data_IF_963916234319
#
_entry.id   IF_963916234319
#
_cell.length_a   1.000
_cell.length_b   1.000
_cell.length_c   1.000
_cell.angle_alpha   90.00
_cell.angle_beta   90.00
_cell.angle_gamma   90.00
#
_symmetry.space_group_name_H-M   'P 1'
#
loop_
_entity.id
_entity.type
_entity.pdbx_description
1 polymer ?
#
# COMPACT_ATOMS: atom_id res chain seq x y z
N UNK A 1 -8.76 -4.91 9.04
CA UNK A 1 -8.73 -6.47 7.79
C UNK A 1 -6.99 -6.67 7.67
N UNK A 2 -6.36 -6.09 6.62
CA UNK A 2 -5.30 -5.68 6.20
C UNK A 2 -3.93 -6.57 7.14
N UNK A 3 -4.14 -5.90 8.34
CA UNK A 3 -3.55 -6.65 9.64
C UNK A 3 -3.72 -8.29 9.92
N UNK A 4 -5.15 -8.31 10.43
CA UNK A 4 -5.81 -9.45 10.23
C UNK A 4 -5.04 -10.71 9.58
N UNK A 5 -5.60 -9.94 8.10
CA UNK A 5 -4.62 -11.39 7.05
C UNK A 5 -3.43 -11.20 6.74
N UNK A 6 -2.42 -10.66 7.42
CA UNK A 6 -1.29 -10.26 8.01
C UNK A 6 -0.62 -11.75 8.90
N UNK A 7 -1.63 -11.58 9.59
CA UNK A 7 -1.31 -12.63 10.94
C UNK A 7 -1.67 -14.20 10.41
N UNK A 8 -3.18 -13.98 9.57
CA UNK A 8 -3.51 -15.32 8.73
C UNK A 8 -2.76 -16.05 8.33
N UNK A 9 -1.71 -15.26 7.37
CA UNK A 9 -0.60 -15.46 6.30
C UNK A 9 0.94 -16.42 7.47
N UNK A 10 0.78 -15.57 8.38
CA UNK A 10 2.27 -15.87 9.25
C UNK A 10 1.66 -17.05 9.97
N UNK A 11 -0.14 -17.05 11.04
CA UNK A 11 -0.05 -18.49 11.12
C UNK A 11 -0.05 -19.65 10.60
N UNK A 12 -0.76 -19.59 9.12
CA UNK A 12 -0.58 -20.50 8.02
C UNK A 12 1.06 -21.06 7.72
N UNK A 13 1.77 -19.99 7.61
CA UNK A 13 3.16 -20.84 7.24
C UNK A 13 3.87 -21.00 8.67
N UNK A 14 3.59 -20.70 9.88
CA UNK A 14 4.16 -21.28 11.13
C UNK A 14 3.37 -22.57 11.13
N UNK A 15 2.38 -23.26 10.74
CA UNK A 15 1.90 -24.65 10.51
C UNK A 15 2.26 -25.40 9.47
N UNK A 16 3.49 -24.98 8.68
CA UNK A 16 3.61 -26.05 8.18
C UNK A 16 3.17 -25.62 6.43
N UNK A 17 2.09 -24.81 6.15
CA UNK A 17 1.31 -24.50 5.30
C UNK A 17 1.92 -23.35 3.96
N UNK A 18 1.86 -23.60 3.44
CA UNK A 18 2.36 -22.73 1.79
C UNK A 18 1.03 -22.27 1.52
N UNK A 19 1.00 -20.44 2.23
CA UNK A 19 -0.39 -19.81 2.00
C UNK A 19 -0.06 -19.51 0.37
N UNK A 20 -1.03 -19.18 -0.38
CA UNK A 20 -1.26 -18.95 -1.34
C UNK A 20 -1.57 -17.91 -2.34
N UNK A 21 -3.45 -17.87 -2.45
CA UNK A 21 -4.00 -16.49 -2.73
C UNK A 21 -4.26 -15.72 -1.63
N UNK A 22 -4.08 -16.06 -0.43
CA UNK A 22 -4.30 -15.15 0.73
C UNK A 22 -2.95 -14.21 0.68
N UNK A 23 -2.00 -14.43 0.64
CA UNK A 23 -1.04 -13.34 -0.02
C UNK A 23 -1.30 -12.83 -0.56
N UNK A 24 -1.94 -12.81 -1.84
CA UNK A 24 -2.16 -12.24 -3.03
C UNK A 24 -3.17 -11.07 -2.44
N UNK A 25 -4.23 -11.29 -1.73
CA UNK A 25 -5.20 -10.72 -1.39
C UNK A 25 -4.70 -9.91 -0.03
N UNK A 26 -3.35 -9.96 0.88
CA UNK A 26 -2.99 -9.14 1.71
C UNK A 26 -2.38 -8.31 1.05
N UNK A 27 -1.93 -8.49 -0.24
CA UNK A 27 -0.88 -7.65 -0.63
C UNK A 27 -1.53 -6.43 -1.79
N UNK A 28 -2.77 -7.14 -2.23
CA UNK A 28 -3.87 -6.00 -3.18
C UNK A 28 -4.32 -4.97 -2.36
N UNK A 29 -5.08 -5.57 -0.89
CA UNK A 29 -5.63 -4.53 -0.23
C UNK A 29 -4.71 -4.03 0.68
N UNK A 30 -3.55 -4.22 0.84
CA UNK A 30 -2.82 -3.13 1.55
C UNK A 30 -2.28 -2.48 0.85
N UNK A 31 -1.57 -2.33 -0.76
CA UNK A 31 -1.30 -1.59 -1.32
C UNK A 31 -2.06 -0.56 -2.11
N UNK A 32 -3.56 -1.33 -2.18
CA UNK A 32 -4.14 -0.47 -2.18
C UNK A 32 -4.95 0.86 -1.67
N UNK A 33 -5.33 0.16 -0.23
CA UNK A 33 -5.32 0.94 0.71
C UNK A 33 -4.31 1.97 1.10
N UNK A 34 -3.20 1.88 1.41
CA UNK A 34 -2.48 2.40 1.26
C UNK A 34 -2.15 3.92 0.22
N UNK A 35 -2.16 3.15 -1.20
CA UNK A 35 -2.70 4.42 -2.32
C UNK A 35 -3.54 5.18 -2.20
N UNK A 36 -4.73 4.83 -1.11
CA UNK A 36 -6.08 5.43 -0.89
C UNK A 36 -6.06 6.78 0.50
N UNK A 37 -5.26 6.08 1.18
CA UNK A 37 -4.75 6.72 2.23
C UNK A 37 -3.69 7.72 1.95
N UNK A 38 -2.69 7.96 1.01
CA UNK A 38 -1.59 8.88 0.77
C UNK A 38 -2.54 9.73 -0.32
N UNK A 39 -3.38 9.38 -1.40
CA UNK A 39 -4.56 10.13 -1.75
C UNK A 39 -5.62 11.04 -0.91
N UNK A 40 -6.22 10.63 -0.26
CA UNK A 40 -6.70 11.17 0.86
C UNK A 40 -6.15 12.59 1.66
N UNK A 41 -4.66 12.22 1.76
CA UNK A 41 -3.78 13.02 2.57
C UNK A 41 -3.82 14.16 1.75
N UNK A 42 -3.14 13.85 0.56
CA UNK A 42 -3.13 14.99 -0.84
C UNK A 42 -4.35 15.98 -0.79
N UNK A 43 -5.50 15.26 -1.11
CA UNK A 43 -7.12 15.62 -0.92
C UNK A 43 -7.10 16.83 0.31
N UNK A 44 -6.88 16.43 1.00
CA UNK A 44 -7.14 17.49 2.38
C UNK A 44 -5.72 18.66 2.52
N UNK A 45 -4.62 18.25 2.08
CA UNK A 45 -3.84 19.55 2.13
C UNK A 45 -4.16 20.46 0.84
N UNK A 46 -5.36 20.06 -0.14
CA UNK A 46 -4.99 20.71 -0.92
C UNK A 46 -3.92 21.01 -2.18
N UNK A 47 -3.68 22.51 -2.21
CA UNK A 47 -2.43 23.12 -3.11
C UNK A 47 -1.28 22.58 -2.22
N UNK A 48 -1.21 22.74 -1.19
CA UNK A 48 -0.10 22.40 -0.11
C UNK A 48 0.18 21.11 -0.37
N UNK A 49 -0.52 20.05 -0.61
CA UNK A 49 -0.13 18.39 -0.66
C UNK A 49 0.50 18.29 -1.76
N UNK A 50 0.51 19.05 -2.54
CA UNK A 50 1.68 18.83 -4.36
C UNK A 50 2.72 19.82 -3.93
N UNK A 51 3.21 20.45 -2.46
CA UNK A 51 4.66 20.82 -2.57
C UNK A 51 5.46 19.71 -1.76
N UNK A 52 6.52 19.62 -2.97
CA UNK A 52 7.27 18.86 -2.36
C UNK A 52 8.81 19.46 -1.31
N UNK A 53 8.69 19.54 -0.02
CA UNK A 53 8.96 20.10 1.02
C UNK A 53 10.78 19.77 0.97
N UNK A 54 11.16 19.00 -0.17
CA UNK A 54 12.49 17.65 0.51
C UNK A 54 13.81 18.61 1.12
N UNK A 55 13.75 19.84 0.89
CA UNK A 55 14.91 20.51 1.27
C UNK A 55 15.06 21.38 2.39
N UNK A 56 13.72 21.89 2.56
CA UNK A 56 13.18 22.78 3.79
C UNK A 56 12.82 22.21 5.34
N UNK A 57 12.56 20.87 4.84
CA UNK A 57 11.84 20.06 6.37
C UNK A 57 13.37 19.24 6.91
N UNK A 58 14.50 19.31 6.72
CA UNK A 58 15.42 19.03 7.39
C UNK A 58 15.90 20.14 8.52
N UNK A 59 15.41 20.97 7.89
CA UNK A 59 15.66 21.98 9.37
C UNK A 59 15.07 21.12 11.12
N UNK A 60 15.68 21.35 11.67
CA UNK A 60 15.21 21.21 13.36
C UNK A 60 13.82 21.91 13.82
N UNK A 61 13.77 22.90 12.93
CA UNK A 61 12.50 23.73 13.17
C UNK A 61 11.17 23.80 12.67
N UNK A 62 11.08 22.79 11.85
CA UNK A 62 10.12 22.40 10.56
C UNK A 62 9.10 22.22 12.08
N UNK A 63 7.90 23.05 11.81
CA UNK A 63 6.56 22.80 12.58
C UNK A 63 5.55 21.55 12.44
N UNK A 64 5.06 20.71 12.82
CA UNK A 64 4.18 19.90 12.60
C UNK A 64 3.26 19.71 11.66
N UNK A 65 2.89 20.53 10.91
CA UNK A 65 2.50 21.17 9.58
C UNK A 65 3.43 21.18 8.85
N UNK A 66 4.30 21.35 8.42
CA UNK A 66 5.47 21.33 7.74
C UNK A 66 5.68 19.86 7.07
N UNK A 67 6.03 19.37 7.99
CA UNK A 67 6.28 17.50 8.57
C UNK A 67 5.14 17.18 7.85
N UNK A 68 3.96 17.16 8.46
CA UNK A 68 2.48 16.82 7.55
C UNK A 68 2.30 16.59 5.96
N UNK A 69 2.43 17.83 5.88
CA UNK A 69 2.85 18.50 4.22
C UNK A 69 3.48 17.83 3.61
N UNK A 70 5.09 17.29 4.21
CA UNK A 70 6.32 16.69 3.36
C UNK A 70 5.55 15.19 3.01
N UNK A 71 5.14 14.53 4.25
CA UNK A 71 4.57 13.23 4.21
C UNK A 71 3.81 12.98 3.47
N UNK A 72 2.74 14.04 3.15
CA UNK A 72 1.50 13.47 1.99
C UNK A 72 2.40 13.54 0.56
N UNK A 73 2.50 14.39 -0.24
CA UNK A 73 3.39 14.40 -1.24
C UNK A 73 4.11 13.36 -1.39
N UNK A 74 5.21 13.12 -0.75
CA UNK A 74 6.00 11.86 -0.62
C UNK A 74 5.26 10.57 -0.35
N UNK A 75 4.61 10.54 0.25
CA UNK A 75 3.50 9.44 0.42
C UNK A 75 2.77 9.27 -0.62
N UNK A 76 2.24 9.59 -1.41
CA UNK A 76 1.40 9.69 -2.51
C UNK A 76 2.27 8.95 -3.68
N UNK A 77 3.57 9.63 -3.95
CA UNK A 77 4.84 9.56 -4.89
C UNK A 77 4.93 8.08 -4.63
N UNK A 78 5.54 7.23 -3.10
CA UNK A 78 5.69 6.35 -2.78
C UNK A 78 4.49 4.92 -2.85
N UNK A 79 3.41 5.42 -2.74
CA UNK A 79 2.05 4.70 -2.90
C UNK A 79 2.34 3.99 -4.11
N UNK A 80 2.18 4.87 -5.44
CA UNK A 80 2.31 3.81 -6.41
C UNK A 80 3.13 2.95 -7.13
N UNK A 81 4.46 2.80 -6.83
CA UNK A 81 5.48 1.75 -7.02
C UNK A 81 4.97 0.66 -6.31
N UNK A 82 4.39 0.68 -5.30
CA UNK A 82 3.38 -0.52 -4.26
C UNK A 82 2.18 -1.38 -4.92
N UNK A 83 1.34 -1.14 -5.69
CA UNK A 83 0.83 -1.57 -6.43
C UNK A 83 1.10 -2.34 -7.58
N UNK A 84 2.60 -2.00 -8.22
CA UNK A 84 3.19 -2.40 -9.16
C UNK A 84 3.91 -3.29 -9.03
N UNK A 85 5.01 -3.31 -7.36
CA UNK A 85 6.29 -3.84 -6.77
C UNK A 85 5.76 -5.37 -6.82
N UNK A 86 6.18 -6.25 -6.68
CA UNK A 86 6.57 -7.31 -6.36
C UNK A 86 5.06 -8.48 -7.16
N UNK A 87 5.36 -8.32 -8.24
CA UNK A 87 3.53 -8.79 -8.88
C UNK A 87 2.40 -7.46 -8.88
N UNK A 88 1.96 -6.58 -10.10
CA UNK A 88 1.04 -5.84 -10.05
C UNK A 88 -0.41 -6.27 -9.56
N UNK A 89 -1.04 -5.24 -9.25
CA UNK A 89 -2.65 -5.52 -8.72
C UNK A 89 -3.49 -6.39 -9.63
N UNK A 90 -3.20 -6.25 -10.73
CA UNK A 90 -3.85 -7.40 -11.69
C UNK A 90 -3.00 -8.81 -11.59
N UNK A 91 -1.85 -8.91 -11.94
CA UNK A 91 -1.55 -10.43 -11.56
C UNK A 91 -1.65 -11.02 -10.54
N UNK A 92 -2.08 -10.27 -9.38
CA UNK A 92 -2.54 -11.07 -8.32
C UNK A 92 -4.09 -11.23 -7.78
N UNK A 93 -4.74 -10.22 -8.72
CA UNK A 93 -6.19 -10.69 -8.84
C UNK A 93 -6.63 -12.07 -9.67
N UNK A 94 -5.92 -12.01 -10.99
CA UNK A 94 -5.34 -13.39 -11.35
C UNK A 94 -4.80 -14.51 -10.39
N UNK A 95 -3.87 -14.71 -9.67
CA UNK A 95 -4.18 -15.65 -8.62
C UNK A 95 -4.90 -15.72 -7.70
N UNK A 96 -5.57 -14.93 -7.22
CA UNK A 96 -6.58 -14.87 -6.64
C UNK A 96 -7.99 -15.90 -7.34
N UNK A 97 -8.20 -14.82 -8.64
CA UNK A 97 -9.43 -16.06 -9.44
C UNK A 97 -8.78 -17.03 -9.84
N UNK A 98 -7.81 -17.51 -9.85
CA UNK A 98 -7.44 -19.07 -10.63
C UNK A 98 -6.94 -20.04 -9.35
N UNK A 99 -6.06 -19.41 -7.99
CA UNK A 99 -6.15 -20.25 -7.24
C UNK A 99 -6.99 -20.28 -6.27
N UNK A 100 -7.34 -18.99 -5.65
CA UNK A 100 -8.12 -19.02 -4.71
C UNK A 100 -9.79 -19.39 -5.06
N UNK A 101 -10.49 -19.15 -6.01
CA UNK A 101 -11.95 -19.39 -6.78
C UNK A 101 -11.60 -20.35 -7.54
N UNK A 102 -11.05 -20.91 -8.01
CA UNK A 102 -10.69 -21.98 -9.12
C UNK A 102 -11.22 -21.50 -10.62
N UNK A 103 -10.72 -20.31 -10.77
CA UNK A 103 -11.64 -20.06 -12.38
C UNK A 103 -10.47 -20.41 -13.49
N UNK A 104 -10.59 -20.75 -14.41
CA UNK A 104 -9.84 -20.85 -15.43
C UNK A 104 -8.84 -19.68 -15.80
N UNK A 105 -7.34 -20.01 -16.36
CA UNK A 105 -6.98 -19.31 -17.21
C UNK A 105 -7.31 -18.36 -18.70
N UNK A 106 -8.08 -17.70 -18.72
CA UNK A 106 -8.02 -17.11 -19.69
C UNK A 106 -6.54 -16.97 -20.92
#
# INVERSE_FOLDING_TARGET
VTELLAYRVVSQQASGLIPNYEVSITKVLASEVDQAIHNLHVGIDGLFGNLSFSKWATSSNATSLKRSLRTSANGYVSAIPGTIGQGSSEIQRNVIATRGLGLPRG
#
